data_IF_662630382736
#
_entry.id   IF_662630382736
#
_cell.length_a   1.000
_cell.length_b   1.000
_cell.length_c   1.000
_cell.angle_alpha   90.00
_cell.angle_beta   90.00
_cell.angle_gamma   90.00
#
_symmetry.space_group_name_H-M   'P 1'
#
loop_
_entity.id
_entity.type
_entity.pdbx_description
1 polymer ?
#
# COMPACT_ATOMS: atom_id res chain seq x y z
N UNK A 1 10.25 36.03 -3.54
CA UNK A 1 8.98 35.91 -2.73
C UNK A 1 9.33 34.02 -2.56
N UNK A 2 9.41 34.54 -1.31
CA UNK A 2 10.02 32.98 0.08
C UNK A 2 8.86 32.68 0.11
N UNK A 3 9.00 30.82 -0.31
CA UNK A 3 7.57 29.84 0.21
C UNK A 3 7.89 29.35 1.38
N UNK A 4 7.24 30.21 2.06
CA UNK A 4 6.57 30.06 3.31
C UNK A 4 5.52 28.92 3.18
N UNK A 5 5.54 28.38 4.77
CA UNK A 5 4.63 26.81 5.16
C UNK A 5 2.92 26.96 4.66
N UNK A 6 2.40 26.20 4.49
CA UNK A 6 1.25 26.05 4.51
C UNK A 6 0.50 25.59 6.31
N UNK A 7 0.63 25.73 7.39
CA UNK A 7 0.03 25.35 8.78
C UNK A 7 -1.23 24.93 8.44
N UNK A 8 -2.00 24.34 8.32
CA UNK A 8 -3.40 24.26 8.51
C UNK A 8 -3.70 23.96 9.78
N UNK A 9 -3.25 24.48 10.78
CA UNK A 9 -3.42 24.86 12.03
C UNK A 9 -2.61 25.65 12.88
N UNK A 10 -2.86 26.15 13.64
CA UNK A 10 -2.08 27.34 14.52
C UNK A 10 -2.81 27.04 16.27
N UNK A 11 -2.48 27.82 17.03
CA UNK A 11 -2.08 28.17 18.17
C UNK A 11 -3.34 29.43 18.41
N UNK A 12 -4.49 28.93 19.28
CA UNK A 12 -5.16 30.54 19.49
C UNK A 12 -5.24 30.36 21.27
N UNK A 13 -6.05 31.14 22.39
CA UNK A 13 -6.29 31.66 22.62
C UNK A 13 -7.17 30.16 23.56
N UNK A 14 -8.19 29.49 23.11
CA UNK A 14 -8.95 28.78 23.31
C UNK A 14 -8.19 27.05 22.71
N UNK A 15 -6.91 26.95 22.77
CA UNK A 15 -5.92 25.86 22.37
C UNK A 15 -5.96 25.77 20.67
N UNK A 16 -5.52 24.67 20.13
CA UNK A 16 -5.04 24.39 19.05
C UNK A 16 -6.26 24.79 17.93
N UNK A 17 -6.17 25.35 17.01
CA UNK A 17 -7.05 25.28 15.69
C UNK A 17 -6.56 24.65 14.51
N UNK A 18 -7.90 24.62 14.05
CA UNK A 18 -7.41 23.93 12.30
C UNK A 18 -7.97 24.76 11.48
N UNK A 19 -8.13 25.24 10.26
CA UNK A 19 -8.61 25.70 8.76
C UNK A 19 -8.23 24.52 7.93
N UNK A 20 -8.42 23.48 8.26
CA UNK A 20 -8.67 22.41 7.22
C UNK A 20 -9.89 21.91 7.09
N UNK A 21 -10.90 21.71 5.62
CA UNK A 21 -12.19 21.59 6.19
C UNK A 21 -12.88 22.55 6.02
N UNK A 22 -12.46 23.64 6.14
CA UNK A 22 -13.31 24.97 6.70
C UNK A 22 -13.99 25.37 6.03
N UNK A 23 -15.37 25.90 5.50
CA UNK A 23 -16.17 26.60 4.88
C UNK A 23 -15.91 27.90 4.48
N UNK A 24 -15.68 28.42 3.29
CA UNK A 24 -15.94 30.08 3.14
C UNK A 24 -15.96 31.25 4.08
N UNK A 25 -17.60 30.36 5.03
CA UNK A 25 -17.78 31.28 6.16
C UNK A 25 -16.89 31.58 7.36
N UNK A 26 -16.64 29.84 7.73
CA UNK A 26 -15.66 29.81 8.94
C UNK A 26 -14.45 30.13 8.50
N UNK A 27 -13.45 30.50 7.10
CA UNK A 27 -12.28 30.65 6.81
C UNK A 27 -12.47 32.77 7.03
N UNK A 28 -14.01 33.34 6.85
CA UNK A 28 -14.03 34.50 6.76
C UNK A 28 -13.87 34.58 8.31
N UNK A 29 -14.74 34.60 8.96
CA UNK A 29 -15.26 34.29 10.51
C UNK A 29 -13.29 34.43 11.19
N UNK A 30 -12.72 33.19 10.93
CA UNK A 30 -11.41 32.80 11.21
C UNK A 30 -10.64 34.30 11.00
N UNK A 31 -10.52 35.14 9.68
CA UNK A 31 -9.84 36.24 9.34
C UNK A 31 -10.48 37.81 10.03
N UNK A 32 -11.66 37.40 10.52
CA UNK A 32 -11.82 38.51 11.36
C UNK A 32 -11.96 38.23 12.56
N UNK A 33 -11.69 37.41 13.04
CA UNK A 33 -11.42 37.37 14.51
C UNK A 33 -9.80 37.54 14.75
N UNK A 34 -9.20 37.08 13.30
CA UNK A 34 -7.53 37.09 13.95
C UNK A 34 -7.27 38.59 13.58
N UNK A 35 -7.88 39.28 12.77
CA UNK A 35 -7.68 41.05 12.48
C UNK A 35 -7.86 41.79 13.86
N UNK A 36 -8.82 40.99 14.87
CA UNK A 36 -9.64 42.32 15.69
C UNK A 36 -8.97 41.78 17.05
N UNK A 37 -7.96 40.27 17.19
CA UNK A 37 -7.46 39.94 18.49
C UNK A 37 -6.14 39.72 18.17
N UNK A 38 -5.88 39.37 16.94
CA UNK A 38 -4.18 39.10 16.71
C UNK A 38 -3.76 37.85 17.59
N UNK A 39 -4.75 36.56 17.35
CA UNK A 39 -5.27 35.67 18.32
C UNK A 39 -4.29 34.08 17.85
N UNK A 40 -4.06 34.13 16.72
CA UNK A 40 -3.28 33.16 15.91
C UNK A 40 -1.79 32.89 15.94
N UNK A 41 -1.07 32.33 16.43
CA UNK A 41 0.03 31.85 16.27
C UNK A 41 0.74 30.66 16.06
N UNK A 42 2.13 31.15 15.61
CA UNK A 42 2.60 29.47 14.62
C UNK A 42 3.13 28.44 16.11
N UNK A 43 2.69 26.82 15.98
CA UNK A 43 3.50 26.03 16.71
C UNK A 43 4.84 26.11 16.77
N UNK A 44 5.88 26.34 15.92
CA UNK A 44 7.28 26.55 15.52
C UNK A 44 7.63 27.58 16.42
N UNK A 45 7.53 28.76 16.48
CA UNK A 45 8.40 29.20 16.94
C UNK A 45 7.07 31.01 17.28
N UNK A 46 5.69 30.35 18.07
CA UNK A 46 5.02 31.34 18.46
C UNK A 46 4.93 33.26 17.73
N UNK A 47 5.59 33.07 16.33
CA UNK A 47 4.87 34.11 15.87
C UNK A 47 3.51 34.39 15.47
N UNK A 48 3.03 35.53 14.64
CA UNK A 48 1.82 35.68 15.00
C UNK A 48 1.50 35.29 13.26
N UNK A 49 0.26 34.38 12.88
CA UNK A 49 0.13 34.00 11.63
C UNK A 49 -0.89 35.03 11.02
N UNK A 50 -1.15 34.76 9.96
CA UNK A 50 -2.41 35.06 8.98
C UNK A 50 -2.78 34.47 8.36
N UNK A 51 -4.35 34.06 7.67
CA UNK A 51 -5.04 33.26 6.91
C UNK A 51 -5.04 33.61 5.35
N UNK A 52 -4.06 33.02 4.61
CA UNK A 52 -4.07 33.13 3.13
C UNK A 52 -5.06 32.03 2.20
N UNK A 53 -5.67 32.62 1.18
CA UNK A 53 -6.79 31.76 0.18
C UNK A 53 -5.99 31.99 -1.16
N UNK A 54 -5.12 31.10 -1.99
CA UNK A 54 -5.02 31.36 -3.42
C UNK A 54 -6.01 30.69 -4.18
N UNK A 55 -6.07 31.11 -5.56
CA UNK A 55 -7.49 30.95 -6.27
C UNK A 55 -6.94 29.52 -6.41
N UNK A 56 -8.29 28.16 -6.40
CA UNK A 56 -7.97 26.78 -6.28
C UNK A 56 -7.35 26.87 -5.54
N UNK A 57 -6.64 27.36 -4.05
CA UNK A 57 -6.12 26.26 -2.71
C UNK A 57 -6.80 26.30 -1.61
N UNK A 58 -6.85 25.48 -0.54
CA UNK A 58 -7.24 25.58 0.26
C UNK A 58 -6.73 26.33 1.70
N UNK A 59 -7.52 27.58 2.04
CA UNK A 59 -7.25 28.46 2.76
C UNK A 59 -5.94 27.94 4.08
N UNK A 60 -5.08 28.45 4.51
CA UNK A 60 -3.83 28.07 5.24
C UNK A 60 -2.85 29.22 6.14
N UNK A 61 -2.37 29.01 7.28
CA UNK A 61 -1.53 29.88 8.05
C UNK A 61 -0.60 30.32 7.29
N UNK A 62 0.30 31.46 7.25
CA UNK A 62 1.38 31.72 6.94
C UNK A 62 1.80 33.12 8.28
N UNK A 63 2.90 32.97 8.31
CA UNK A 63 3.53 33.71 9.40
C UNK A 63 3.17 35.24 8.59
N UNK A 64 2.75 36.28 9.32
CA UNK A 64 2.88 37.40 9.03
C UNK A 64 3.99 38.04 8.74
N UNK A 65 5.23 37.72 9.75
CA UNK A 65 6.64 38.03 9.61
C UNK A 65 7.20 36.95 9.94
N UNK A 66 8.58 36.10 9.26
CA UNK A 66 8.98 34.96 9.61
C UNK A 66 10.29 35.50 10.32
N UNK A 67 10.54 35.20 12.20
CA UNK A 67 11.69 35.46 12.61
C UNK A 67 13.06 34.99 11.93
N UNK A 68 14.46 35.36 11.99
CA UNK A 68 15.21 34.98 12.09
C UNK A 68 15.68 33.26 12.75
N UNK A 69 14.87 33.68 13.58
CA UNK A 69 14.98 32.09 14.64
C UNK A 69 13.81 30.94 14.10
N UNK A 70 13.33 31.74 13.56
CA UNK A 70 12.66 30.23 13.35
C UNK A 70 12.73 29.02 12.39
N UNK A 71 13.03 28.30 12.96
CA UNK A 71 13.27 26.82 12.56
C UNK A 71 12.50 26.54 11.43
N UNK A 72 11.05 27.28 11.08
CA UNK A 72 9.78 26.54 11.01
C UNK A 72 9.83 25.73 9.58
N UNK A 73 10.33 26.58 8.50
CA UNK A 73 10.20 26.01 7.33
C UNK A 73 10.59 26.70 5.85
N UNK A 74 12.24 26.29 5.72
CA UNK A 74 12.43 26.68 4.39
C UNK A 74 12.61 25.09 3.28
N UNK A 75 11.49 24.93 2.67
CA UNK A 75 12.04 23.86 1.33
C UNK A 75 10.73 22.96 1.54
N UNK A 76 9.46 23.29 2.21
CA UNK A 76 8.30 22.25 1.82
C UNK A 76 7.79 22.62 0.36
N UNK A 77 7.70 21.48 -0.50
CA UNK A 77 7.09 21.42 -1.69
C UNK A 77 5.57 21.71 -1.56
N UNK A 78 4.81 22.81 -2.77
CA UNK A 78 3.33 22.32 -2.84
C UNK A 78 2.82 21.22 -2.79
N UNK A 79 3.33 20.27 -3.23
CA UNK A 79 3.18 18.63 -3.76
C UNK A 79 2.87 18.05 -2.13
N UNK A 80 4.00 18.45 -1.33
CA UNK A 80 3.85 17.59 0.00
C UNK A 80 2.77 18.46 0.69
N UNK A 81 2.61 19.52 0.81
CA UNK A 81 1.75 20.14 1.71
C UNK A 81 0.27 19.62 1.23
N UNK A 82 -0.55 19.57 -0.07
CA UNK A 82 -1.59 19.24 -0.63
C UNK A 82 -1.93 17.52 -0.31
N UNK A 83 -0.74 16.55 -0.25
CA UNK A 83 -1.16 15.49 0.30
C UNK A 83 -1.45 15.28 1.87
N UNK A 84 -0.70 16.16 2.98
CA UNK A 84 -1.28 16.36 3.41
C UNK A 84 -2.57 16.66 4.02
N UNK A 85 -2.77 17.88 3.35
CA UNK A 85 -4.57 18.55 3.35
C UNK A 85 -5.44 17.35 2.82
N UNK A 86 -4.91 16.58 1.60
CA UNK A 86 -5.69 15.37 1.48
C UNK A 86 -6.16 14.37 2.52
N UNK A 87 -4.87 13.82 3.54
CA UNK A 87 -4.90 13.26 4.28
C UNK A 87 -5.62 13.80 5.09
N UNK A 88 -5.42 14.89 5.86
CA UNK A 88 -6.16 14.98 7.17
C UNK A 88 -7.94 15.47 6.91
N UNK A 89 -8.06 16.11 5.38
CA UNK A 89 -9.44 15.90 5.35
C UNK A 89 -10.43 14.78 5.63
N UNK A 90 -9.78 13.71 4.92
CA UNK A 90 -9.92 12.72 4.63
C UNK A 90 -9.92 11.55 6.53
N UNK A 91 -8.97 12.03 6.88
CA UNK A 91 -8.91 11.37 8.41
C UNK A 91 -10.62 12.49 8.88
N UNK A 92 -10.47 13.62 8.77
CA UNK A 92 -11.28 14.65 9.69
C UNK A 92 -13.09 13.77 9.11
N UNK A 93 -12.77 13.45 8.09
CA UNK A 93 -14.06 12.45 7.48
C UNK A 93 -14.33 11.32 8.00
N UNK A 94 -13.28 10.84 8.29
CA UNK A 94 -14.09 9.21 9.43
C UNK A 94 -14.29 9.40 10.53
N UNK A 95 -15.55 8.72 11.15
CA UNK A 95 -16.37 8.91 12.04
C UNK A 95 -15.33 8.67 13.37
N UNK A 96 -15.45 9.44 14.32
CA UNK A 96 -14.66 9.71 15.70
C UNK A 96 -13.45 9.64 15.46
N UNK A 97 -12.26 10.23 14.58
CA UNK A 97 -10.94 10.48 14.38
C UNK A 97 -10.81 12.22 14.72
N UNK A 98 -9.90 12.27 15.88
CA UNK A 98 -9.56 13.90 16.24
C UNK A 98 -8.42 13.73 15.44
N UNK A 99 -8.20 15.25 14.35
CA UNK A 99 -7.15 15.22 13.46
C UNK A 99 -6.21 16.74 13.67
N UNK A 100 -5.08 16.44 13.98
CA UNK A 100 -3.93 17.56 14.13
C UNK A 100 -2.90 17.60 12.85
N UNK A 101 -2.76 18.56 12.07
CA UNK A 101 -1.62 18.84 11.52
C UNK A 101 -0.54 19.26 11.77
N UNK A 102 1.19 18.49 11.34
CA UNK A 102 2.41 19.00 12.16
C UNK A 102 2.27 18.86 13.65
N UNK A 103 1.37 17.25 14.10
CA UNK A 103 1.39 17.13 15.40
C UNK A 103 2.34 17.18 16.22
N UNK A 104 2.13 17.81 17.41
CA UNK A 104 4.00 17.40 18.53
C UNK A 104 3.61 16.28 19.82
N UNK A 105 4.34 15.18 19.51
CA UNK A 105 4.51 14.79 20.76
C UNK A 105 5.37 15.36 21.95
N UNK A 106 4.78 15.08 22.89
CA UNK A 106 5.34 16.04 23.85
C UNK A 106 6.05 14.68 25.30
N UNK A 107 6.87 14.47 25.78
CA UNK A 107 7.34 14.03 27.03
C UNK A 107 6.34 14.62 28.18
N UNK A 108 5.70 14.40 29.18
CA UNK A 108 5.01 14.09 29.83
C UNK A 108 5.35 15.03 31.02
N UNK A 109 6.61 14.75 31.45
CA UNK A 109 7.53 15.16 32.78
C UNK A 109 8.33 16.84 32.50
N UNK A 110 9.16 16.09 31.00
CA UNK A 110 10.08 17.18 30.65
C UNK A 110 9.67 18.25 29.28
N UNK A 111 8.47 18.10 29.03
CA UNK A 111 8.11 19.02 27.69
C UNK A 111 8.44 18.52 26.25
N UNK A 112 9.33 17.79 26.71
CA UNK A 112 10.66 18.19 25.60
C UNK A 112 10.14 16.96 23.89
N UNK A 113 10.04 17.71 22.92
CA UNK A 113 9.63 17.39 21.57
C UNK A 113 9.76 15.79 21.59
N UNK A 114 9.26 15.23 21.57
CA UNK A 114 9.90 13.09 21.29
C UNK A 114 9.75 13.09 19.78
N UNK A 115 8.69 13.38 18.75
CA UNK A 115 8.51 13.75 17.59
C UNK A 115 7.30 14.57 17.00
N UNK A 116 7.49 14.94 15.81
CA UNK A 116 6.36 15.65 14.94
C UNK A 116 5.69 14.70 13.59
N UNK A 117 4.42 14.66 13.69
CA UNK A 117 3.59 14.03 12.45
C UNK A 117 3.22 15.08 11.79
N UNK A 118 3.97 15.06 10.28
CA UNK A 118 2.74 15.25 9.53
C UNK A 118 1.36 15.96 9.33
N UNK A 119 0.30 14.52 9.67
CA UNK A 119 -0.60 14.44 10.32
C UNK A 119 -0.91 13.42 11.32
N UNK A 120 -1.79 13.41 12.35
CA UNK A 120 -2.20 12.83 13.29
C UNK A 120 -3.20 12.53 13.39
N UNK A 121 -4.21 11.21 13.51
CA UNK A 121 -5.21 10.93 13.79
C UNK A 121 -5.45 9.86 14.70
N UNK A 122 -6.00 10.50 16.14
CA UNK A 122 -6.70 9.94 17.23
C UNK A 122 -7.91 9.41 17.37
N UNK A 123 -8.07 7.93 18.26
CA UNK A 123 -9.57 7.47 18.28
C UNK A 123 -9.49 6.84 19.73
N UNK A 124 -9.62 7.46 21.05
CA UNK A 124 -9.61 6.58 21.97
C UNK A 124 -8.19 6.69 22.40
N UNK A 125 -7.59 5.26 22.35
CA UNK A 125 -6.37 4.72 22.47
C UNK A 125 -5.53 4.73 21.06
N UNK A 126 -6.18 5.15 20.33
CA UNK A 126 -5.80 4.92 18.64
C UNK A 126 -4.97 5.67 18.36
N UNK A 127 -3.71 5.89 17.58
CA UNK A 127 -3.27 7.29 17.14
C UNK A 127 -2.26 6.56 16.07
N UNK A 128 -2.56 7.37 14.87
CA UNK A 128 -2.16 7.27 13.73
C UNK A 128 -1.36 8.45 12.85
N UNK A 129 -0.22 7.96 13.04
CA UNK A 129 0.76 9.58 12.25
C UNK A 129 0.79 8.93 10.75
N UNK A 130 0.26 9.89 9.65
CA UNK A 130 0.58 9.85 8.28
C UNK A 130 1.68 10.83 8.50
N UNK A 131 2.96 10.32 7.72
CA UNK A 131 3.84 10.89 7.05
C UNK A 131 4.47 10.70 5.44
N UNK A 132 4.15 12.04 4.85
CA UNK A 132 4.83 12.46 3.46
C UNK A 132 6.51 12.86 3.42
N UNK A 133 6.79 12.16 2.71
CA UNK A 133 8.49 12.11 2.64
C UNK A 133 8.44 11.94 0.82
N UNK A 134 8.31 12.85 0.03
CA UNK A 134 8.34 12.90 -1.19
C UNK A 134 10.14 13.65 -1.51
N UNK A 135 11.12 13.97 -0.94
CA UNK A 135 12.74 13.89 -1.39
C UNK A 135 12.80 12.71 -0.73
N UNK A 136 14.23 13.03 -0.87
CA UNK A 136 15.15 11.26 -0.95
C UNK A 136 14.42 10.63 0.60
N UNK A 137 14.07 9.88 0.26
CA UNK A 137 13.70 9.31 1.72
C UNK A 137 14.83 8.18 2.62
N UNK A 138 15.59 8.91 3.60
CA UNK A 138 16.33 8.00 4.39
C UNK A 138 15.91 7.25 5.20
N UNK A 139 15.68 5.42 5.25
CA UNK A 139 15.16 4.05 5.18
C UNK A 139 15.77 4.28 6.89
N UNK A 140 16.79 4.59 7.16
CA UNK A 140 17.36 4.72 8.75
C UNK A 140 16.44 6.13 9.69
N UNK A 141 16.54 6.88 8.99
CA UNK A 141 15.60 8.00 9.73
C UNK A 141 14.04 7.55 9.87
N UNK A 142 13.40 7.00 8.90
CA UNK A 142 11.86 6.91 8.96
C UNK A 142 12.05 5.77 10.04
N UNK A 143 13.00 4.49 10.19
CA UNK A 143 12.53 3.51 11.14
C UNK A 143 13.45 4.36 12.83
N UNK A 144 14.13 5.13 12.68
CA UNK A 144 14.39 6.05 14.09
C UNK A 144 12.72 6.58 14.49
N UNK A 145 12.57 7.39 13.36
CA UNK A 145 10.84 8.34 13.40
C UNK A 145 9.78 6.85 14.15
N UNK A 146 9.98 5.91 13.39
CA UNK A 146 8.67 4.87 13.43
C UNK A 146 9.07 4.59 14.93
N UNK A 147 10.21 4.30 15.56
CA UNK A 147 10.54 3.91 16.92
C UNK A 147 10.22 4.95 17.99
N UNK A 148 10.24 6.60 17.43
CA UNK A 148 9.61 7.14 18.43
C UNK A 148 8.29 6.55 18.95
N UNK A 149 7.23 6.83 17.77
CA UNK A 149 5.79 6.67 17.36
C UNK A 149 5.65 5.40 18.08
N UNK A 150 6.46 4.18 17.83
CA UNK A 150 5.88 3.21 18.15
C UNK A 150 6.05 3.17 20.08
N UNK A 151 7.37 3.71 20.77
CA UNK A 151 7.34 4.37 21.96
C UNK A 151 6.35 5.04 22.58
N UNK A 152 5.85 5.68 21.99
CA UNK A 152 4.38 6.49 22.40
C UNK A 152 3.09 6.25 22.08
N UNK A 153 3.03 4.67 21.36
CA UNK A 153 1.62 4.26 21.34
C UNK A 153 1.11 4.48 20.25
N UNK A 154 1.88 5.15 19.31
CA UNK A 154 1.46 6.09 17.55
C UNK A 154 2.10 4.59 16.66
N UNK A 155 1.17 4.44 15.10
CA UNK A 155 1.63 3.75 14.79
C UNK A 155 1.49 4.94 13.41
N UNK A 156 2.80 4.53 12.28
CA UNK A 156 3.20 5.61 11.96
C UNK A 156 3.20 5.07 10.27
N UNK A 157 2.84 5.69 9.53
CA UNK A 157 1.97 4.99 8.04
C UNK A 157 2.93 6.19 6.99
N UNK A 158 3.53 5.52 6.14
CA UNK A 158 4.27 6.39 5.23
C UNK A 158 4.41 6.40 4.00
N UNK A 159 4.02 7.87 3.47
CA UNK A 159 4.11 7.90 2.03
C UNK A 159 4.97 8.35 1.64
N UNK A 160 6.23 8.30 0.31
CA UNK A 160 7.03 8.18 0.16
C UNK A 160 7.16 8.29 -1.90
N UNK A 161 7.77 8.88 -2.30
CA UNK A 161 8.34 9.00 -3.91
C UNK A 161 9.19 8.63 -3.94
N UNK A 162 9.44 7.33 -4.47
CA UNK A 162 10.50 6.23 -4.65
C UNK A 162 10.64 5.86 -5.81
N UNK A 163 11.98 5.76 -6.52
CA UNK A 163 12.08 4.85 -7.67
C UNK A 163 12.64 3.60 -7.14
N UNK A 164 13.37 3.47 -5.79
CA UNK A 164 13.54 2.59 -4.98
C UNK A 164 13.37 1.78 -4.32
N UNK A 165 12.83 0.47 -3.92
CA UNK A 165 11.80 -0.28 -3.46
C UNK A 165 12.53 0.00 -1.78
N UNK A 166 11.24 -0.13 -0.60
CA UNK A 166 11.42 -0.33 0.43
C UNK A 166 11.18 -1.98 0.59
N UNK A 167 11.90 -2.66 1.41
CA UNK A 167 11.33 -4.21 2.08
C UNK A 167 10.02 -3.69 3.12
N UNK A 168 8.92 -4.52 2.69
CA UNK A 168 7.69 -4.88 2.80
C UNK A 168 7.74 -5.34 4.17
N UNK A 169 7.63 -4.45 5.51
CA UNK A 169 7.65 -4.69 6.78
C UNK A 169 6.35 -3.85 7.77
N UNK A 170 5.82 -4.97 8.63
CA UNK A 170 4.84 -4.97 9.52
C UNK A 170 5.17 -3.57 10.43
N UNK A 171 6.60 -3.30 10.89
CA UNK A 171 6.60 -2.54 11.84
C UNK A 171 6.46 -1.04 11.86
N UNK A 172 7.43 -1.28 9.82
CA UNK A 172 7.10 0.09 8.68
C UNK A 172 6.63 -0.18 7.93
N UNK A 173 5.23 0.43 8.08
CA UNK A 173 4.32 0.65 6.79
C UNK A 173 4.54 2.08 5.76
N UNK A 174 5.43 1.10 4.60
CA UNK A 174 5.60 2.24 3.74
C UNK A 174 5.09 1.88 2.11
N UNK A 175 4.33 3.22 1.88
CA UNK A 175 3.76 3.37 1.11
C UNK A 175 4.27 3.99 -0.61
N UNK A 176 4.20 3.66 -1.56
CA UNK A 176 4.52 4.36 -2.88
C UNK A 176 3.23 5.63 -3.08
N UNK A 177 3.44 6.84 -3.35
CA UNK A 177 2.41 7.66 -3.62
C UNK A 177 3.32 7.99 -4.53
N UNK A 178 2.01 7.94 -5.71
CA UNK A 178 2.22 8.97 -7.31
C UNK A 178 0.72 10.15 -7.25
N UNK A 179 1.12 11.04 -8.00
CA UNK A 179 0.18 12.30 -8.19
C UNK A 179 0.07 12.28 -9.92
N UNK A 180 -1.14 12.45 -10.43
CA UNK A 180 -0.93 12.45 -11.51
C UNK A 180 -1.90 13.70 -12.27
N UNK A 181 -3.30 13.55 -13.03
CA UNK A 181 -4.46 14.42 -13.78
C UNK A 181 -5.67 13.57 -12.87
N UNK A 182 -5.68 12.83 -12.68
CA UNK A 182 -6.53 11.93 -12.17
C UNK A 182 -7.05 11.74 -10.45
N UNK A 183 -5.77 11.99 -9.78
CA UNK A 183 -5.72 11.91 -8.45
C UNK A 183 -4.07 11.86 -7.79
N UNK A 184 -4.65 11.44 -6.46
CA UNK A 184 -3.48 10.48 -6.04
C UNK A 184 -3.12 9.58 -5.82
N UNK A 185 -2.66 8.30 -5.83
CA UNK A 185 -2.99 7.10 -5.97
C UNK A 185 -1.62 6.24 -5.00
N UNK A 186 -2.16 5.29 -4.16
CA UNK A 186 -1.35 4.86 -2.66
C UNK A 186 -0.84 3.60 -3.57
N UNK A 187 0.05 3.02 -3.78
CA UNK A 187 0.19 1.36 -4.09
C UNK A 187 0.85 0.74 -3.15
N UNK A 188 -0.19 -0.03 -2.58
CA UNK A 188 -0.02 -1.08 -1.58
C UNK A 188 1.77 -1.91 -1.54
N UNK A 189 1.99 -1.81 -2.67
CA UNK A 189 2.94 -2.79 -3.26
C UNK A 189 4.44 -2.02 -3.29
N UNK A 190 5.29 -2.40 -2.80
CA UNK A 190 6.53 -1.66 -3.11
C UNK A 190 7.09 -1.72 -3.93
N UNK A 191 8.21 -0.92 -4.50
CA UNK A 191 9.08 -1.02 -6.05
C UNK A 191 10.15 -2.72 -5.70
N UNK A 192 10.20 -3.42 -4.47
CA UNK A 192 10.22 -4.36 -4.39
C UNK A 192 9.67 -5.31 -5.11
N UNK A 193 8.44 -4.96 -4.80
CA UNK A 193 7.00 -6.03 -5.38
C UNK A 193 6.41 -5.75 -6.77
N UNK A 194 7.50 -5.13 -7.62
CA UNK A 194 6.98 -4.70 -9.03
C UNK A 194 6.04 -4.89 -9.96
N UNK A 195 5.40 -3.73 -9.98
CA UNK A 195 3.42 -3.68 -10.52
C UNK A 195 3.46 -4.11 -11.78
N UNK A 196 4.91 -4.26 -12.41
CA UNK A 196 4.96 -4.81 -14.18
C UNK A 196 4.75 -6.53 -13.92
N UNK A 197 4.39 -7.16 -13.02
CA UNK A 197 4.42 -8.37 -12.70
C UNK A 197 2.92 -8.58 -11.62
N UNK A 198 2.39 -7.49 -11.40
CA UNK A 198 1.29 -8.52 -10.84
C UNK A 198 0.00 -7.38 -11.72
N UNK A 199 0.33 -6.59 -12.86
CA UNK A 199 -0.63 -6.46 -13.73
C UNK A 199 -1.77 -6.74 -14.13
N UNK A 200 -2.18 -8.20 -13.78
CA UNK A 200 -3.42 -8.98 -13.45
C UNK A 200 -3.92 -9.61 -12.65
N UNK A 201 -3.70 -9.16 -11.48
CA UNK A 201 -4.27 -9.81 -10.19
C UNK A 201 -5.39 -8.77 -9.41
N UNK A 202 -6.52 -9.66 -10.08
CA UNK A 202 -7.75 -8.40 -9.38
C UNK A 202 -7.26 -8.17 -7.80
N UNK A 203 -7.12 -7.30 -7.75
CA UNK A 203 -6.91 -6.58 -5.90
C UNK A 203 -6.48 -5.27 -6.62
N UNK A 204 -6.68 -4.25 -5.75
CA UNK A 204 -6.32 -2.90 -5.94
C UNK A 204 -4.61 -2.72 -5.56
N UNK A 205 -3.91 -2.85 -6.14
CA UNK A 205 -2.13 -3.23 -5.70
C UNK A 205 -2.25 -1.18 -5.60
N UNK A 206 -2.79 -0.25 -6.57
CA UNK A 206 -2.78 1.11 -6.22
C UNK A 206 -4.61 1.00 -5.85
N UNK A 207 -5.10 2.23 -5.13
CA UNK A 207 -5.85 2.94 -4.55
C UNK A 207 -5.52 4.29 -4.39
N UNK A 208 -7.09 5.30 -4.64
CA UNK A 208 -6.98 6.29 -4.65
C UNK A 208 -6.37 7.01 -2.72
N UNK A 209 -5.54 8.01 -2.59
CA UNK A 209 -5.04 8.46 -1.10
C UNK A 209 -6.46 8.52 -0.26
N UNK A 210 -7.13 9.33 -0.54
CA UNK A 210 -8.48 9.23 0.55
C UNK A 210 -9.45 8.13 0.69
N UNK A 211 -9.18 7.18 -0.02
CA UNK A 211 -10.23 5.52 0.10
C UNK A 211 -8.92 4.94 1.23
N UNK A 212 -7.27 4.75 0.47
CA UNK A 212 -6.53 4.37 1.59
C UNK A 212 -6.65 4.65 3.07
N UNK A 213 -6.76 5.96 3.33
CA UNK A 213 -6.65 6.66 4.56
C UNK A 213 -8.20 6.76 5.25
N UNK A 214 -9.24 6.47 4.77
CA UNK A 214 -10.62 6.01 5.27
C UNK A 214 -10.14 4.51 5.89
N UNK A 215 -9.98 3.27 4.71
CA UNK A 215 -9.79 2.16 4.67
C UNK A 215 -8.35 1.62 5.69
N UNK A 216 -7.41 2.42 5.90
CA UNK A 216 -6.57 2.77 7.21
C UNK A 216 -6.85 2.72 8.53
N UNK A 217 -8.02 4.15 8.68
CA UNK A 217 -8.64 4.07 10.31
C UNK A 217 -9.65 3.35 10.35
N UNK A 218 -10.66 2.64 9.47
CA UNK A 218 -11.32 2.28 9.37
C UNK A 218 -10.64 0.86 10.15
N UNK A 219 -9.65 0.50 10.18
CA UNK A 219 -8.60 -0.93 10.21
C UNK A 219 -8.55 -1.66 9.28
N UNK A 220 -9.17 -1.46 7.66
CA UNK A 220 -9.06 -2.55 7.09
C UNK A 220 -7.93 -2.76 6.15
N UNK A 221 -6.76 -1.82 6.48
CA UNK A 221 -5.19 -1.96 6.24
C UNK A 221 -4.79 -2.95 7.19
N UNK A 222 -4.44 -4.08 7.02
CA UNK A 222 -4.07 -5.56 7.11
C UNK A 222 -2.81 -5.75 6.71
N UNK A 223 -1.57 -6.19 7.72
CA UNK A 223 -0.80 -6.57 7.63
C UNK A 223 -1.33 -8.42 7.23
N UNK A 224 -0.50 -9.33 6.16
CA UNK A 224 -0.86 -10.39 5.79
C UNK A 224 0.70 -10.80 6.89
N UNK A 225 0.27 -11.29 7.60
CA UNK A 225 1.62 -12.45 7.93
C UNK A 225 1.73 -13.60 7.90
N UNK A 226 1.81 -14.14 6.49
CA UNK A 226 1.93 -16.00 6.36
C UNK A 226 2.82 -16.75 6.99
N UNK A 227 3.90 -16.21 7.51
CA UNK A 227 5.13 -16.72 8.26
C UNK A 227 4.71 -17.60 9.49
N UNK A 228 4.46 -18.75 9.21
CA UNK A 228 4.58 -19.79 10.37
C UNK A 228 3.31 -20.83 10.28
N UNK A 229 2.26 -20.10 9.38
CA UNK A 229 0.76 -20.97 9.66
C UNK A 229 0.69 -22.19 8.77
N UNK A 230 1.58 -23.51 9.21
CA UNK A 230 1.62 -24.69 8.76
C UNK A 230 0.44 -25.71 8.15
N UNK A 231 -0.86 -24.62 8.48
CA UNK A 231 -2.24 -25.50 7.99
C UNK A 231 -2.99 -24.16 7.12
N UNK A 232 -2.28 -23.08 6.64
CA UNK A 232 -3.61 -22.80 5.74
C UNK A 232 -3.86 -23.02 4.37
N UNK A 233 -4.76 -23.23 4.07
CA UNK A 233 -5.03 -24.10 2.74
C UNK A 233 -5.52 -23.07 1.79
N UNK A 234 -4.91 -23.56 0.76
CA UNK A 234 -4.77 -22.48 -0.54
C UNK A 234 -5.85 -23.08 -1.19
N UNK A 235 -6.55 -22.30 -2.01
CA UNK A 235 -7.18 -22.79 -3.28
C UNK A 235 -5.74 -22.65 -4.48
N UNK A 236 -5.39 -23.55 -5.09
CA UNK A 236 -4.68 -24.22 -6.07
C UNK A 236 -5.40 -23.36 -7.33
N UNK A 237 -4.93 -23.30 -8.29
CA UNK A 237 -5.42 -22.82 -9.65
C UNK A 237 -4.02 -23.20 -10.96
N UNK A 238 -4.24 -23.63 -12.03
CA UNK A 238 -3.75 -23.85 -12.90
C UNK A 238 -4.49 -23.70 -14.54
N UNK A 239 -4.40 -22.29 -15.10
CA UNK A 239 -4.86 -22.15 -16.23
C UNK A 239 -3.88 -22.61 -17.43
N UNK A 240 -4.74 -23.06 -18.23
CA UNK A 240 -4.04 -23.83 -19.42
C UNK A 240 -4.78 -23.54 -20.68
N UNK A 241 -4.34 -24.13 -21.43
CA UNK A 241 -4.80 -24.13 -23.14
C UNK A 241 -4.60 -25.32 -23.50
N UNK A 242 -5.94 -25.82 -24.53
CA UNK A 242 -5.90 -27.11 -25.23
C UNK A 242 -4.71 -26.88 -26.55
N UNK A 243 -4.06 -27.75 -26.60
CA UNK A 243 -2.85 -27.62 -27.01
C UNK A 243 -3.52 -29.34 -28.38
N UNK A 244 -3.69 -30.25 -28.02
CA UNK A 244 -3.85 -31.49 -28.86
C UNK A 244 -4.32 -32.69 -28.08
N UNK A 245 -4.24 -33.80 -28.60
CA UNK A 245 -4.85 -35.25 -28.36
C UNK A 245 -3.43 -35.65 -27.89
N UNK A 246 -3.54 -36.85 -27.16
CA UNK A 246 -2.19 -37.47 -26.62
C UNK A 246 -2.74 -39.03 -27.55
N UNK A 247 -1.49 -38.83 -28.87
CA UNK A 247 -1.58 -40.13 -29.47
C UNK A 247 -1.71 -41.38 -29.20
N UNK A 248 -1.22 -41.29 -27.52
CA UNK A 248 -1.65 -43.48 -26.80
C UNK A 248 -2.55 -43.16 -26.28
N UNK A 249 -2.97 -42.23 -25.54
CA UNK A 249 -4.32 -42.27 -24.34
C UNK A 249 -5.57 -41.47 -24.75
N UNK A 250 -5.30 -40.76 -25.83
CA UNK A 250 -6.60 -40.06 -26.44
C UNK A 250 -6.48 -38.60 -25.37
N UNK A 251 -6.34 -38.66 -24.52
CA UNK A 251 -6.49 -36.97 -23.74
C UNK A 251 -6.25 -36.14 -23.72
N UNK A 252 -7.41 -35.15 -24.48
CA UNK A 252 -6.54 -33.85 -24.16
C UNK A 252 -5.06 -33.19 -23.77
N UNK A 253 -4.36 -32.99 -24.16
CA UNK A 253 -2.86 -32.05 -23.63
C UNK A 253 -3.09 -30.82 -23.81
N UNK A 254 -2.93 -30.66 -22.70
CA UNK A 254 -3.35 -29.18 -22.46
C UNK A 254 -1.82 -28.31 -21.51
N UNK A 255 -1.47 -27.07 -22.05
CA UNK A 255 -0.24 -26.71 -21.95
C UNK A 255 -0.93 -25.48 -20.66
N UNK A 256 -0.03 -25.38 -19.09
CA UNK A 256 -0.08 -24.42 -18.37
C UNK A 256 0.35 -23.61 -18.94
N UNK A 257 -0.51 -21.85 -18.54
CA UNK A 257 -0.01 -20.88 -18.50
C UNK A 257 0.29 -20.18 -17.36
N UNK A 258 -0.54 -20.54 -16.61
CA UNK A 258 -0.58 -19.44 -15.37
C UNK A 258 -1.05 -20.17 -13.91
N UNK A 259 0.01 -20.30 -12.80
CA UNK A 259 -0.66 -20.44 -11.76
C UNK A 259 -0.84 -19.48 -10.74
N UNK A 260 -1.91 -19.63 -9.93
CA UNK A 260 -3.25 -18.86 -8.97
C UNK A 260 -3.03 -19.78 -7.79
N UNK A 261 -3.09 -18.66 -6.60
CA UNK A 261 -3.78 -19.60 -5.02
C UNK A 261 -3.90 -18.17 -4.78
N UNK A 262 -5.41 -18.97 -3.91
CA UNK A 262 -6.16 -17.35 -3.18
C UNK A 262 -5.82 -18.35 -1.56
N UNK A 263 -5.42 -17.72 -0.91
CA UNK A 263 -6.09 -17.92 1.20
C UNK A 263 -7.20 -18.45 0.79
N UNK A 264 -7.28 -19.78 1.70
CA UNK A 264 -8.54 -20.47 1.21
C UNK A 264 -10.16 -19.58 2.57
N UNK A 265 -9.29 -19.18 3.43
CA UNK A 265 -10.19 -18.72 4.29
C UNK A 265 -10.03 -17.23 4.16
N UNK A 266 -9.69 -16.03 3.21
CA UNK A 266 -9.25 -15.26 3.44
C UNK A 266 -9.91 -14.41 1.79
N UNK A 267 -11.24 -14.45 1.66
CA UNK A 267 -11.66 -13.85 0.46
C UNK A 267 -11.15 -12.49 0.23
N UNK A 268 -10.75 -11.82 0.93
CA UNK A 268 -10.28 -9.94 0.61
C UNK A 268 -8.90 -10.60 0.46
N UNK A 269 -7.92 -11.47 0.71
CA UNK A 269 -6.77 -11.47 0.42
C UNK A 269 -6.12 -11.45 -1.06
N UNK A 270 -5.59 -11.05 -1.61
CA UNK A 270 -5.18 -11.14 -3.11
C UNK A 270 -4.49 -12.60 -3.61
N UNK A 271 -4.95 -12.63 -4.70
CA UNK A 271 -4.62 -14.03 -5.39
C UNK A 271 -3.36 -14.23 -5.38
N UNK A 272 -1.88 -15.01 -5.07
CA UNK A 272 -0.97 -15.19 -5.86
C UNK A 272 -1.08 -15.72 -7.48
N UNK A 273 -0.53 -15.05 -8.30
CA UNK A 273 -0.33 -14.99 -10.04
C UNK A 273 0.97 -15.50 -10.36
N UNK A 274 1.18 -15.93 -10.64
CA UNK A 274 2.48 -16.40 -11.86
C UNK A 274 2.05 -17.40 -12.88
N UNK A 275 3.22 -17.03 -14.18
CA UNK A 275 3.18 -17.08 -15.43
C UNK A 275 2.03 -16.44 -16.53
N UNK A 276 1.82 -17.09 -17.57
CA UNK A 276 1.32 -16.28 -18.61
C UNK A 276 2.25 -15.36 -20.04
N UNK A 277 2.38 -14.28 -20.66
CA UNK A 277 3.39 -13.36 -21.45
C UNK A 277 3.93 -12.98 -20.74
N UNK A 278 4.26 -13.25 -19.49
CA UNK A 278 5.47 -12.60 -18.64
C UNK A 278 6.39 -13.09 -19.00
N UNK A 279 7.09 -12.98 -19.72
CA UNK A 279 8.92 -12.69 -20.11
C UNK A 279 9.16 -11.83 -19.31
N UNK A 280 10.02 -12.08 -17.75
CA UNK A 280 10.86 -11.66 -17.68
C UNK A 280 11.25 -11.62 -15.77
N UNK A 281 12.76 -11.79 -15.21
CA UNK A 281 13.50 -11.69 -14.16
C UNK A 281 13.29 -12.15 -13.36
N UNK A 282 12.51 -12.66 -12.48
CA UNK A 282 12.47 -13.94 -11.18
C UNK A 282 11.36 -15.06 -11.76
N UNK A 283 12.01 -16.25 -11.13
CA UNK A 283 11.73 -17.69 -11.15
C UNK A 283 10.94 -18.15 -9.69
N UNK A 284 9.36 -18.39 -10.16
CA UNK A 284 8.81 -18.52 -8.85
C UNK A 284 9.29 -19.69 -8.42
N UNK A 285 9.47 -20.08 -7.13
CA UNK A 285 9.59 -21.66 -6.76
C UNK A 285 8.22 -22.18 -6.67
N UNK A 286 7.44 -21.80 -6.39
CA UNK A 286 5.58 -22.43 -6.48
C UNK A 286 5.08 -22.72 -7.76
N UNK A 287 5.97 -22.32 -8.95
CA UNK A 287 5.09 -22.44 -10.09
C UNK A 287 5.45 -24.28 -10.13
N UNK A 288 5.93 -25.14 -10.71
CA UNK A 288 6.15 -26.26 -11.05
C UNK A 288 5.26 -27.21 -9.59
N UNK A 289 5.38 -26.51 -8.38
CA UNK A 289 5.14 -27.10 -7.36
C UNK A 289 3.32 -27.34 -7.29
N UNK A 290 2.73 -26.27 -7.27
CA UNK A 290 1.50 -25.70 -7.90
C UNK A 290 0.96 -26.53 -8.99
N UNK A 291 1.67 -26.29 -10.20
CA UNK A 291 1.28 -26.96 -11.30
C UNK A 291 1.17 -28.53 -10.84
N UNK A 292 2.00 -29.44 -10.21
CA UNK A 292 2.13 -30.66 -9.96
C UNK A 292 1.30 -31.13 -8.99
N UNK A 293 0.91 -30.40 -7.78
CA UNK A 293 -0.57 -30.65 -6.71
C UNK A 293 -1.55 -30.65 -7.21
N UNK A 294 -1.93 -29.51 -7.84
CA UNK A 294 -3.07 -29.65 -8.78
C UNK A 294 -3.24 -30.46 -9.28
N UNK A 295 -2.61 -31.11 -10.57
CA UNK A 295 -2.38 -31.99 -11.54
C UNK A 295 -2.70 -33.36 -10.75
N UNK A 296 -1.84 -33.36 -9.72
CA UNK A 296 -1.99 -35.21 -9.34
C UNK A 296 -3.29 -34.80 -8.09
N UNK A 297 -4.17 -34.14 -8.46
CA UNK A 297 -5.65 -34.10 -7.12
C UNK A 297 -6.70 -34.37 -8.07
N UNK A 298 -6.08 -33.72 -9.29
CA UNK A 298 -7.52 -33.79 -10.76
C UNK A 298 -6.96 -35.10 -11.89
N UNK A 299 -6.00 -35.70 -11.53
CA UNK A 299 -5.67 -36.51 -13.02
C UNK A 299 -6.48 -37.28 -13.41
N UNK A 300 -7.05 -37.98 -12.38
CA UNK A 300 -8.24 -39.18 -12.50
C UNK A 300 -9.42 -38.75 -12.72
N UNK A 301 -9.50 -37.63 -12.89
CA UNK A 301 -10.95 -36.99 -12.70
C UNK A 301 -11.71 -35.94 -13.93
N UNK A 302 -10.41 -35.85 -14.83
CA UNK A 302 -10.46 -35.16 -15.90
C UNK A 302 -9.93 -35.64 -17.32
N UNK A 303 -10.21 -35.48 -18.30
CA UNK A 303 -10.16 -36.35 -19.21
C UNK A 303 -8.98 -35.52 -20.35
N UNK A 304 -7.43 -34.90 -19.62
CA UNK A 304 -6.53 -34.13 -19.85
C UNK A 304 -5.27 -34.51 -19.51
N UNK A 305 -4.45 -34.20 -20.07
CA UNK A 305 -2.58 -34.12 -19.62
C UNK A 305 -1.78 -33.29 -20.25
N UNK A 306 -0.85 -33.72 -19.41
CA UNK A 306 0.51 -32.51 -19.64
C UNK A 306 1.55 -33.28 -20.34
N UNK A 307 2.16 -32.32 -20.77
CA UNK A 307 3.36 -32.47 -21.08
C UNK A 307 4.88 -32.70 -20.08
N UNK A 308 5.17 -33.68 -19.77
CA UNK A 308 6.49 -33.95 -18.58
C UNK A 308 7.66 -32.93 -19.60
N UNK A 309 8.63 -32.59 -18.29
CA UNK A 309 9.91 -32.11 -18.84
C UNK A 309 10.71 -32.54 -19.93
N UNK A 310 10.27 -34.07 -19.99
CA UNK A 310 11.14 -34.90 -20.93
C UNK A 310 10.18 -35.48 -22.07
N UNK A 311 9.07 -34.42 -22.55
CA UNK A 311 8.51 -34.33 -23.17
C UNK A 311 7.61 -35.31 -23.43
N UNK A 312 7.44 -36.13 -22.49
CA UNK A 312 6.58 -37.50 -22.28
C UNK A 312 4.67 -37.01 -22.16
N UNK A 313 3.87 -37.92 -22.21
CA UNK A 313 2.58 -37.71 -21.60
C UNK A 313 2.06 -38.30 -20.09
N UNK A 314 2.09 -37.04 -18.91
CA UNK A 314 1.78 -37.60 -17.71
C UNK A 314 1.25 -38.37 -17.05
N UNK A 315 0.46 -38.76 -18.54
CA UNK A 315 -0.80 -40.33 -18.10
C UNK A 315 0.01 -41.57 -18.57
N UNK A 316 0.25 -41.60 -19.93
CA UNK A 316 0.11 -43.02 -20.25
C UNK A 316 2.00 -43.13 -20.76
N UNK A 317 2.62 -41.79 -20.69
CA UNK A 317 4.33 -41.83 -20.82
C UNK A 317 4.73 -41.75 -22.45
N UNK A 318 3.66 -41.49 -23.33
CA UNK A 318 3.75 -41.73 -24.56
C UNK A 318 4.89 -40.30 -25.06
N UNK A 319 5.15 -40.35 -26.09
CA UNK A 319 6.07 -39.24 -26.72
C UNK A 319 4.68 -38.09 -27.03
N UNK A 320 5.28 -37.28 -26.42
CA UNK A 320 4.48 -35.28 -27.22
C UNK A 320 5.28 -34.72 -27.62
N UNK A 321 4.72 -34.27 -29.33
CA UNK A 321 5.28 -33.30 -30.18
C UNK A 321 5.32 -32.29 -29.64
N UNK A 322 6.50 -30.88 -29.31
CA UNK A 322 6.09 -29.51 -28.82
C UNK A 322 4.77 -29.18 -29.64
N UNK A 323 4.08 -28.39 -29.15
CA UNK A 323 2.73 -27.89 -30.26
C UNK A 323 3.56 -26.44 -30.46
N UNK A 324 3.46 -25.78 -31.43
CA UNK A 324 4.09 -24.26 -31.81
C UNK A 324 3.63 -23.90 -30.55
N UNK A 325 4.09 -22.49 -30.16
CA UNK A 325 3.31 -21.55 -29.23
C UNK A 325 1.80 -20.48 -30.37
N UNK A 326 1.07 -20.72 -30.13
CA UNK A 326 -0.50 -19.92 -30.69
C UNK A 326 -0.81 -19.18 -29.54
N UNK A 327 -0.89 -17.64 -30.46
CA UNK A 327 -1.52 -16.49 -29.38
C UNK A 327 -2.61 -16.65 -29.20
N UNK A 328 -3.69 -16.71 -30.53
CA UNK A 328 -4.71 -16.48 -30.32
C UNK A 328 -5.64 -17.85 -30.76
N UNK A 329 -6.66 -18.40 -30.22
CA UNK A 329 -7.64 -19.04 -30.56
C UNK A 329 -8.14 -20.76 -30.22
N UNK A 330 -6.92 -20.98 -29.36
CA UNK A 330 -7.46 -21.85 -28.43
C UNK A 330 -7.72 -21.69 -27.03
N UNK A 331 -8.52 -23.17 -27.30
CA UNK A 331 -9.44 -23.03 -26.03
C UNK A 331 -9.19 -22.98 -24.45
N UNK A 332 -9.18 -22.60 -23.70
CA UNK A 332 -9.16 -22.32 -22.46
C UNK A 332 -9.80 -22.70 -21.37
N UNK A 333 -8.93 -22.63 -20.49
CA UNK A 333 -9.97 -23.24 -18.85
C UNK A 333 -9.04 -23.26 -17.78
N UNK A 334 -9.41 -24.05 -16.83
CA UNK A 334 -8.82 -23.68 -15.42
C UNK A 334 -8.69 -25.51 -14.69
N UNK A 335 -7.84 -25.65 -14.02
CA UNK A 335 -7.97 -26.85 -13.05
C UNK A 335 -7.84 -26.33 -11.65
N UNK A 336 -8.73 -26.46 -10.73
CA UNK A 336 -8.29 -26.03 -9.09
C UNK A 336 -8.51 -27.22 -8.41
N UNK A 337 -7.45 -27.27 -7.18
CA UNK A 337 -7.34 -27.76 -6.09
C UNK A 337 -7.53 -27.75 -4.79
N UNK A 338 -7.30 -27.90 -3.82
CA UNK A 338 -6.94 -27.61 -2.42
C UNK A 338 -5.41 -27.72 -2.31
N UNK A 339 -4.43 -27.28 -1.65
CA UNK A 339 -3.37 -27.39 -1.60
C UNK A 339 -2.96 -26.36 0.32
N UNK A 340 -1.68 -27.26 0.98
CA UNK A 340 -1.46 -26.98 1.84
C UNK A 340 -0.40 -26.11 1.61
N UNK A 341 -0.04 -25.05 2.23
CA UNK A 341 1.22 -23.74 2.04
C UNK A 341 2.29 -25.00 2.42
N UNK A 342 2.19 -25.36 3.50
CA UNK A 342 3.34 -26.13 4.33
C UNK A 342 3.64 -27.02 3.26
N UNK A 343 3.28 -27.19 2.36
CA UNK A 343 4.06 -28.52 1.48
C UNK A 343 4.40 -27.77 -0.34
N UNK A 344 4.44 -26.11 -0.36
CA UNK A 344 5.05 -25.33 -1.21
C UNK A 344 6.48 -25.25 -0.51
N UNK A 345 7.63 -25.53 -1.55
CA UNK A 345 9.10 -24.87 -1.20
C UNK A 345 9.21 -23.29 -0.25
N UNK A 346 9.89 -23.38 0.57
CA UNK A 346 9.91 -22.22 1.68
C UNK A 346 10.28 -21.70 0.63
N UNK A 347 9.34 -20.05 1.04
CA UNK A 347 9.71 -18.84 0.19
C UNK A 347 11.41 -18.17 0.75
N UNK A 348 12.22 -17.72 -0.45
CA UNK A 348 13.78 -17.12 -0.08
C UNK A 348 13.39 -15.81 0.31
N UNK A 349 14.59 -14.82 0.30
CA UNK A 349 14.75 -13.93 0.76
C UNK A 349 15.14 -13.09 -0.85
N UNK A 350 13.49 -12.18 -0.91
CA UNK A 350 13.28 -11.48 -2.45
C UNK A 350 12.44 -12.26 -3.50
N UNK A 351 12.49 -13.55 -3.12
CA UNK A 351 11.46 -14.30 -3.79
C UNK A 351 10.11 -13.90 -4.55
N UNK A 352 9.37 -13.92 -4.96
CA UNK A 352 7.77 -13.17 -5.47
C UNK A 352 7.10 -13.97 -4.35
N UNK A 353 7.26 -15.38 -4.33
CA UNK A 353 6.56 -15.74 -2.74
C UNK A 353 6.37 -15.35 -1.65
N UNK A 354 8.18 -14.59 -1.32
CA UNK A 354 8.11 -13.85 0.02
C UNK A 354 7.19 -13.16 0.13
N UNK A 355 7.30 -12.28 -1.01
CA UNK A 355 6.68 -10.67 -1.13
C UNK A 355 5.18 -10.79 -0.94
N UNK A 356 4.68 -11.44 -1.72
CA UNK A 356 2.66 -12.70 -1.19
C UNK A 356 3.00 -12.09 -0.13
N UNK A 357 3.31 -13.04 0.45
CA UNK A 357 3.45 -13.59 2.19
C UNK A 357 3.73 -12.49 2.92
N UNK A 358 4.31 -11.35 2.66
CA UNK A 358 4.56 -10.66 3.43
C UNK A 358 4.23 -9.49 3.05
N UNK A 359 3.15 -8.48 2.90
CA UNK A 359 2.65 -7.49 2.55
C UNK A 359 1.41 -6.38 3.13
N UNK A 360 1.60 -5.47 3.03
CA UNK A 360 -0.16 -4.58 3.50
C UNK A 360 -1.33 -5.20 2.47
N UNK A 361 -2.14 -5.20 2.83
CA UNK A 361 -3.22 -5.51 1.80
C UNK A 361 -4.33 -4.32 2.81
N UNK A 362 -5.38 -4.09 1.92
CA UNK A 362 -6.52 -3.40 2.27
C UNK A 362 -8.10 -4.19 2.03
N UNK A 363 -8.27 -4.33 3.21
CA UNK A 363 -9.70 -5.48 2.92
C UNK A 363 -10.69 -5.38 2.83
N UNK A 364 -11.61 -5.15 2.33
CA UNK A 364 -13.08 -4.72 2.09
C UNK A 364 -13.84 -6.03 2.73
N UNK A 365 -14.52 -5.29 3.64
CA UNK A 365 -15.76 -6.07 4.65
C UNK A 365 -16.93 -6.50 3.68
#
# INVERSE_FOLDING_TARGET
MTGGSMPFSALSPDGPISILGADITTVENMRRRNREEACFTAKCCGAPLVIRTAQGKLPHFVHKTVPDSCAGERGESPEHRRLKAVIAKEAESTYEWDVETEAIGRDAETQKVLWRADVLAAKNKSAVAFEVQLSQADFDDMRRRQARYKASGVRGLWFVRTKKGFPASKELPIFAVETDRNGDWVSLATAWDRPEMWRYADGAESMELSEFVRSALDGNLKWAPFEGVGDTWLQGCVDYDHIGECPGCKRTIVRHRAVRARVSSEDGYPQFMFGGFNEYRRNSEWHMPIVNAVWNSVRTKVDKTYRSSNGNCCWCSAPLKEAPFQMFGNKWGALTAPLQLKDLPKPKFGSVEREWLRRWTVVDR
#
